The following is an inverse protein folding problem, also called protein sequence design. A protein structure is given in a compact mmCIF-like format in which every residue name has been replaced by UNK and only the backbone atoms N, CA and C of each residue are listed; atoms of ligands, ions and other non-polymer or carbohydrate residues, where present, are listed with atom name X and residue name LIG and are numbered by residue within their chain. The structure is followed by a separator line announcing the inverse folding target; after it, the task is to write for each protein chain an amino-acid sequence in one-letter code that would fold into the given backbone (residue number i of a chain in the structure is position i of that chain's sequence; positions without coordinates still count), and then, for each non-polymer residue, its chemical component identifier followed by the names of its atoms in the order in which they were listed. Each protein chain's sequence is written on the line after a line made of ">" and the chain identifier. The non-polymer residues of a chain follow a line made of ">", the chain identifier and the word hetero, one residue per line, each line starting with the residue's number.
data_IF_278608442666
#
_entry.id   IF_278608442666
#
_cell.length_a   1.000
_cell.length_b   1.000
_cell.length_c   1.000
_cell.angle_alpha   90.00
_cell.angle_beta   90.00
_cell.angle_gamma   90.00
#
_symmetry.space_group_name_H-M   'P 1'
#
loop_
_entity.id
_entity.type
_entity.pdbx_description
1 polymer ?
#
# COMPACT_ATOMS: atom_id res chain seq x y z
N UNK A 1 -13.12 13.49 -4.61
CA UNK A 1 -11.90 13.22 -3.62
C UNK A 1 -12.47 12.24 -2.59
N UNK A 2 -11.43 11.34 -1.78
CA UNK A 2 -11.90 10.63 -1.04
C UNK A 2 -11.84 11.39 0.28
N UNK A 3 -12.02 10.75 1.73
CA UNK A 3 -12.51 11.69 2.81
C UNK A 3 -10.89 11.31 3.35
N UNK A 4 -10.16 10.68 3.40
CA UNK A 4 -8.50 11.33 3.88
C UNK A 4 -7.89 12.60 2.86
N UNK A 5 -8.57 12.19 1.50
CA UNK A 5 -7.43 13.43 1.02
C UNK A 5 -8.93 14.54 0.85
N UNK A 6 -9.83 14.92 1.36
CA UNK A 6 -10.66 15.94 1.85
C UNK A 6 -9.87 16.88 2.74
N UNK A 7 -9.37 15.34 3.95
CA UNK A 7 -8.93 15.79 5.36
C UNK A 7 -7.93 16.11 5.11
N UNK A 8 -6.77 15.76 4.35
CA UNK A 8 -5.36 16.51 4.16
C UNK A 8 -5.32 17.81 3.74
N UNK A 9 -6.39 17.52 2.37
CA UNK A 9 -6.19 19.19 2.01
C UNK A 9 -7.00 20.25 2.67
N UNK A 10 -8.14 19.71 3.78
CA UNK A 10 -8.28 21.24 4.95
C UNK A 10 -7.81 21.35 5.71
N UNK A 11 -6.73 20.76 5.85
CA UNK A 11 -5.16 20.95 7.02
C UNK A 11 -4.17 21.08 6.00
N UNK A 12 -3.93 21.12 4.59
CA UNK A 12 -3.05 22.21 3.95
C UNK A 12 -3.36 23.46 3.80
N UNK A 13 -4.89 23.31 3.30
CA UNK A 13 -5.10 25.01 3.18
C UNK A 13 -5.03 26.18 4.75
N UNK A 14 -5.84 25.04 5.71
CA UNK A 14 -5.81 25.45 6.66
C UNK A 14 -4.58 26.26 7.81
N UNK A 15 -3.20 25.68 7.24
CA UNK A 15 -1.91 26.30 7.58
C UNK A 15 -1.80 27.29 6.46
N UNK A 16 -1.85 27.02 4.84
CA UNK A 16 -2.36 28.67 4.11
C UNK A 16 -2.84 29.82 5.04
N UNK A 17 -3.78 29.24 5.37
CA UNK A 17 -4.71 30.66 5.87
C UNK A 17 -3.65 31.00 7.20
N UNK A 18 -3.15 30.12 8.07
CA UNK A 18 -2.44 30.55 9.35
C UNK A 18 -1.03 31.24 8.59
N UNK A 19 -0.02 31.36 7.57
CA UNK A 19 0.35 31.57 7.07
C UNK A 19 0.51 33.00 6.87
N UNK A 20 -1.19 33.24 6.47
CA UNK A 20 -0.99 34.79 6.09
C UNK A 20 -0.78 35.11 4.90
N UNK A 21 -0.79 34.22 3.37
CA UNK A 21 -0.28 34.58 2.01
C UNK A 21 -0.91 35.36 2.04
N UNK A 22 -0.16 36.23 1.01
CA UNK A 22 -0.76 36.84 -0.04
C UNK A 22 -0.94 36.44 -1.28
N UNK A 23 -1.58 36.42 -2.14
CA UNK A 23 -2.20 35.58 -3.45
C UNK A 23 -1.47 36.38 -4.85
N UNK A 24 0.10 36.29 -4.74
CA UNK A 24 0.90 37.01 -5.46
C UNK A 24 1.54 35.79 -5.97
N UNK A 25 2.72 35.81 -7.00
CA UNK A 25 3.38 35.35 -7.51
C UNK A 25 4.37 34.60 -6.78
N UNK A 26 4.52 34.79 -5.57
CA UNK A 26 5.28 33.96 -4.98
C UNK A 26 4.42 33.16 -3.75
N UNK A 27 3.64 32.92 -3.61
CA UNK A 27 2.28 32.10 -2.57
C UNK A 27 2.98 30.77 -2.89
N UNK A 28 3.40 30.17 -3.33
CA UNK A 28 3.80 29.05 -3.54
C UNK A 28 5.06 28.74 -3.15
N UNK A 29 5.66 29.80 -3.31
CA UNK A 29 7.54 30.06 -2.48
C UNK A 29 7.57 29.72 -0.85
N UNK A 30 6.43 31.07 -0.89
CA UNK A 30 6.21 31.82 0.64
C UNK A 30 5.97 29.86 1.32
N UNK A 31 4.60 29.51 1.30
CA UNK A 31 3.87 28.27 1.57
C UNK A 31 5.09 27.44 1.70
N UNK A 32 5.56 27.53 0.54
CA UNK A 32 6.81 25.75 0.92
C UNK A 32 7.71 26.50 2.03
N UNK A 33 8.22 27.75 2.31
CA UNK A 33 9.40 27.78 3.24
C UNK A 33 8.54 27.73 4.26
N UNK A 34 7.66 28.09 4.62
CA UNK A 34 6.70 28.29 5.80
C UNK A 34 6.57 26.84 6.47
N UNK A 35 6.37 25.25 5.58
CA UNK A 35 5.92 24.67 5.71
C UNK A 35 7.47 23.74 6.26
N UNK A 36 8.55 24.51 5.73
CA UNK A 36 9.86 23.72 5.55
C UNK A 36 10.26 24.35 7.51
N UNK A 37 9.76 25.41 7.82
CA UNK A 37 10.21 26.48 9.17
C UNK A 37 9.38 25.14 10.01
N UNK A 38 8.07 24.42 9.92
CA UNK A 38 7.30 23.53 10.39
C UNK A 38 7.67 21.90 11.07
N UNK A 39 8.54 21.83 10.42
CA UNK A 39 9.28 20.58 10.77
C UNK A 39 8.70 19.03 10.04
N UNK A 40 7.81 19.32 8.98
CA UNK A 40 7.08 18.58 8.68
C UNK A 40 7.89 17.73 7.54
N UNK A 41 7.82 15.73 7.96
CA UNK A 41 8.14 15.38 6.59
C UNK A 41 7.81 15.43 5.41
N UNK A 42 8.74 15.36 4.41
CA UNK A 42 8.93 16.23 3.14
C UNK A 42 7.75 15.48 2.04
N UNK A 43 6.90 14.22 2.39
CA UNK A 43 5.93 13.55 1.94
C UNK A 43 5.02 14.62 2.09
N UNK A 44 4.51 15.00 3.62
CA UNK A 44 3.34 15.96 3.78
C UNK A 44 3.65 17.18 3.67
N UNK A 45 5.50 17.49 3.31
CA UNK A 45 4.73 19.24 2.85
C UNK A 45 4.45 19.32 1.33
N UNK A 46 4.69 17.90 0.33
CA UNK A 46 4.28 17.98 -0.91
C UNK A 46 2.98 18.21 -0.54
N UNK A 47 2.53 17.41 -0.26
CA UNK A 47 0.85 17.30 0.27
C UNK A 47 0.25 18.31 0.15
N UNK A 48 0.93 18.87 1.19
CA UNK A 48 0.26 20.18 1.64
C UNK A 48 0.34 21.29 0.36
N UNK A 49 1.63 21.26 0.11
CA UNK A 49 1.74 21.73 -1.28
C UNK A 49 0.72 22.13 -2.64
N UNK A 50 0.61 20.45 -2.35
CA UNK A 50 -0.43 19.95 -3.58
C UNK A 50 -2.06 20.56 -3.32
N UNK A 51 -2.39 20.91 -1.68
CA UNK A 51 -3.45 21.47 -1.65
C UNK A 51 -3.61 23.02 -2.12
N UNK A 52 -2.52 23.93 -1.94
CA UNK A 52 -2.92 25.27 -2.25
C UNK A 52 -2.92 25.01 -4.05
N UNK A 53 -1.88 24.43 -4.34
CA UNK A 53 -1.99 24.08 -5.64
C UNK A 53 -3.30 24.15 -6.28
N UNK A 54 -3.81 23.16 -6.08
CA UNK A 54 -4.80 22.73 -6.50
C UNK A 54 -5.87 23.49 -6.31
N UNK A 55 -6.29 24.67 -5.34
CA UNK A 55 -7.04 25.73 -4.72
C UNK A 55 -6.71 26.47 -5.68
N UNK A 56 -5.56 26.90 -6.35
CA UNK A 56 -4.48 27.83 -6.88
C UNK A 56 -5.60 27.37 -8.53
N UNK A 57 -5.62 26.44 -8.90
CA UNK A 57 -5.95 25.64 -10.28
C UNK A 57 -7.62 26.15 -10.13
N UNK A 58 -8.09 25.69 -9.38
CA UNK A 58 -9.74 25.86 -9.34
C UNK A 58 -9.95 27.15 -9.35
N UNK A 59 -8.92 28.51 -8.52
CA UNK A 59 -9.55 29.70 -8.70
C UNK A 59 -9.09 30.36 -10.10
N UNK A 60 -8.38 29.43 -10.71
CA UNK A 60 -7.93 29.91 -11.93
C UNK A 60 -8.98 29.58 -12.97
N UNK A 61 -9.55 28.65 -12.81
CA UNK A 61 -10.51 28.12 -13.55
C UNK A 61 -11.80 28.93 -13.51
N UNK A 62 -12.37 29.46 -12.64
CA UNK A 62 -13.28 30.50 -12.15
C UNK A 62 -13.22 31.96 -12.15
N UNK A 63 -11.97 32.26 -12.79
CA UNK A 63 -11.70 33.98 -12.86
C UNK A 63 -11.70 34.53 -11.35
N UNK A 64 -11.49 33.68 -10.26
CA UNK A 64 -11.26 34.04 -8.77
C UNK A 64 -9.84 34.48 -8.58
N UNK A 65 -8.79 34.44 -9.60
CA UNK A 65 -7.48 35.19 -8.71
C UNK A 65 -7.18 36.46 -9.01
N UNK A 66 -6.56 37.24 -8.04
CA UNK A 66 -6.71 38.56 -7.99
C UNK A 66 -5.94 39.09 -9.54
N UNK A 67 -6.18 40.15 -9.65
CA UNK A 67 -6.14 41.03 -11.23
C UNK A 67 -3.95 41.07 -10.93
N UNK A 68 -3.17 40.60 -12.39
CA UNK A 68 -1.99 40.28 -12.50
C UNK A 68 -1.31 39.04 -11.39
N UNK A 69 -1.74 38.83 -11.12
CA UNK A 69 -1.53 36.96 -10.48
C UNK A 69 -1.42 36.12 -11.94
N UNK A 70 -0.35 35.26 -11.64
CA UNK A 70 0.05 34.68 -12.81
C UNK A 70 0.44 33.05 -12.27
N UNK A 71 -0.52 32.33 -12.78
CA UNK A 71 -0.26 30.98 -11.53
C UNK A 71 1.06 30.48 -12.31
N UNK A 72 1.73 30.13 -13.78
CA UNK A 72 2.44 29.44 -14.20
C UNK A 72 3.65 30.33 -13.99
N UNK A 73 3.40 31.58 -13.34
CA UNK A 73 5.04 32.51 -13.01
C UNK A 73 5.22 31.86 -11.59
N UNK A 74 4.04 32.05 -10.32
CA UNK A 74 4.32 31.01 -8.95
C UNK A 74 4.88 30.13 -8.63
N UNK A 75 4.41 28.76 -10.45
CA UNK A 75 4.93 27.66 -10.69
C UNK A 75 6.60 27.59 -10.42
N UNK A 76 7.34 28.26 -11.73
CA UNK A 76 8.11 28.60 -12.21
C UNK A 76 9.17 28.90 -10.87
N UNK A 77 9.01 30.13 -10.04
CA UNK A 77 9.29 30.90 -8.64
C UNK A 77 9.60 29.69 -7.89
N UNK A 78 8.47 28.79 -7.38
CA UNK A 78 9.03 27.72 -6.68
C UNK A 78 9.42 26.58 -7.25
N UNK A 79 9.87 26.53 -8.53
CA UNK A 79 11.01 25.44 -9.22
C UNK A 79 12.15 25.86 -8.77
N UNK A 80 12.56 27.14 -8.74
CA UNK A 80 13.71 27.75 -8.73
C UNK A 80 14.05 27.43 -7.38
N UNK A 81 13.24 27.89 -6.40
CA UNK A 81 13.68 28.00 -4.92
C UNK A 81 13.81 26.45 -4.62
N UNK A 82 13.58 25.57 -5.03
CA UNK A 82 13.58 24.38 -4.61
C UNK A 82 14.70 23.61 -5.14
N UNK A 83 15.69 24.50 -6.29
CA UNK A 83 16.77 23.84 -6.89
C UNK A 83 17.00 22.88 -7.83
N UNK A 84 17.12 22.26 -8.34
CA UNK A 84 16.89 20.94 -9.54
C UNK A 84 17.10 19.45 -8.70
N UNK A 85 16.95 19.59 -7.30
CA UNK A 85 17.25 18.62 -6.27
C UNK A 85 16.20 17.16 -7.34
N UNK A 86 16.69 16.58 -8.24
CA UNK A 86 16.22 15.87 -8.52
C UNK A 86 16.53 14.45 -7.25
N UNK A 87 15.18 14.36 -6.88
CA UNK A 87 15.36 13.49 -5.95
C UNK A 87 15.54 12.29 -6.36
N UNK A 88 16.47 11.79 -6.49
CA UNK A 88 16.69 10.31 -6.63
C UNK A 88 15.84 9.54 -6.14
N UNK A 89 15.18 8.24 -6.59
CA UNK A 89 14.57 7.80 -5.92
C UNK A 89 15.52 6.91 -4.98
N UNK A 90 15.02 7.33 -3.53
CA UNK A 90 15.71 6.31 -2.38
C UNK A 90 14.88 5.32 -2.54
N UNK A 91 15.69 3.88 -3.16
CA UNK A 91 15.28 2.26 -3.01
C UNK A 91 14.62 2.10 -1.69
N UNK A 92 14.01 2.00 -1.06
CA UNK A 92 13.01 1.46 0.34
C UNK A 92 13.03 0.25 0.24
N UNK A 93 14.73 -0.52 0.82
CA UNK A 93 14.74 -1.67 0.94
C UNK A 93 14.12 -2.85 1.52
N UNK A 94 13.38 -3.58 1.27
CA UNK A 94 12.50 -4.88 1.37
C UNK A 94 13.02 -5.13 2.69
N UNK A 95 12.41 -5.37 3.84
CA UNK A 95 12.91 -6.37 4.47
C UNK A 95 12.58 -7.79 4.30
N UNK A 96 13.79 -8.38 4.07
CA UNK A 96 13.32 -9.99 3.77
C UNK A 96 13.27 -10.83 4.91
N UNK A 97 13.14 -10.23 6.23
CA UNK A 97 12.03 -10.78 7.47
C UNK A 97 10.31 -11.13 7.28
N UNK A 98 10.41 -10.44 6.72
CA UNK A 98 8.60 -9.72 6.43
C UNK A 98 7.66 -10.89 6.52
N UNK A 99 8.04 -12.47 5.49
CA UNK A 99 7.57 -13.58 5.67
C UNK A 99 6.95 -14.51 7.19
N UNK A 100 8.63 -13.72 8.18
CA UNK A 100 8.47 -14.01 9.05
C UNK A 100 7.21 -13.55 10.23
N UNK A 101 6.37 -12.89 9.84
CA UNK A 101 5.32 -12.11 10.70
C UNK A 101 4.21 -13.42 9.67
N UNK A 102 3.77 -14.09 8.86
CA UNK A 102 3.22 -14.87 8.73
C UNK A 102 3.56 -15.82 9.64
N UNK A 103 4.49 -16.48 9.56
CA UNK A 103 4.95 -17.55 10.60
C UNK A 103 4.76 -17.48 11.96
N UNK A 104 5.29 -16.31 12.70
CA UNK A 104 4.52 -15.56 13.76
C UNK A 104 3.07 -16.03 13.73
N UNK A 105 2.00 -16.02 13.37
CA UNK A 105 0.80 -15.94 13.43
C UNK A 105 0.55 -17.60 13.36
N UNK A 106 0.81 -18.03 12.31
CA UNK A 106 0.85 -19.39 12.32
C UNK A 106 1.30 -20.90 13.48
N UNK A 107 2.50 -19.88 14.15
CA UNK A 107 3.16 -21.04 15.14
C UNK A 107 2.45 -20.37 16.69
N UNK A 108 1.72 -19.59 16.80
CA UNK A 108 0.85 -18.91 17.99
C UNK A 108 -0.21 -20.44 17.96
N UNK A 109 -0.14 -21.11 19.30
CA UNK A 109 -1.39 -21.99 19.87
C UNK A 109 -2.63 -21.44 19.78
N UNK A 110 -3.71 -21.97 19.00
CA UNK A 110 -4.89 -21.70 19.36
C UNK A 110 -5.47 -22.12 20.48
N UNK A 111 -5.94 -20.90 21.26
CA UNK A 111 -6.62 -21.00 22.79
C UNK A 111 -7.47 -21.96 22.82
N UNK A 112 -7.22 -22.87 23.97
CA UNK A 112 -8.44 -24.19 24.32
C UNK A 112 -9.73 -23.07 24.48
N UNK A 113 -10.97 -23.71 23.77
CA UNK A 113 -12.31 -23.30 24.12
C UNK A 113 -12.85 -23.38 25.64
N UNK A 114 -12.79 -22.63 26.78
CA UNK A 114 -13.05 -23.87 27.93
C UNK A 114 -14.30 -22.61 28.57
N UNK A 115 -15.25 -23.76 29.10
CA UNK A 115 -16.63 -22.51 29.27
C UNK A 115 -16.56 -21.76 30.73
N UNK A 116 -15.47 -22.10 31.65
CA UNK A 116 -15.19 -20.94 32.84
C UNK A 116 -14.39 -19.55 32.39
N UNK A 117 -14.36 -19.55 30.77
CA UNK A 117 -13.68 -18.36 30.06
C UNK A 117 -14.27 -16.93 29.91
N UNK A 118 -15.88 -17.42 30.58
CA UNK A 118 -16.57 -15.79 30.04
C UNK A 118 -16.73 -15.74 28.47
N UNK A 119 -16.23 -16.92 27.34
CA UNK A 119 -16.08 -15.86 26.12
C UNK A 119 -14.92 -14.95 25.79
N UNK A 120 -14.13 -15.53 26.48
CA UNK A 120 -12.33 -14.65 26.61
C UNK A 120 -11.68 -15.46 25.47
N UNK A 121 -11.77 -16.63 25.85
CA UNK A 121 -11.21 -17.58 25.27
C UNK A 121 -11.53 -17.94 24.14
N UNK A 122 -12.65 -18.03 23.71
CA UNK A 122 -13.05 -17.77 21.99
C UNK A 122 -13.06 -16.59 21.39
N UNK A 123 -12.85 -15.84 22.48
CA UNK A 123 -12.49 -13.98 21.51
C UNK A 123 -11.57 -14.43 21.21
N UNK A 124 -10.06 -14.65 21.54
CA UNK A 124 -8.91 -14.47 21.54
C UNK A 124 -8.45 -15.31 20.27
N UNK A 125 -9.35 -16.71 20.34
CA UNK A 125 -9.26 -17.82 19.27
C UNK A 125 -9.41 -17.16 17.75
N UNK A 126 -11.21 -16.79 17.94
CA UNK A 126 -10.87 -15.82 16.57
C UNK A 126 -10.55 -14.43 16.25
N UNK A 127 -9.49 -13.97 17.16
CA UNK A 127 -8.61 -13.10 16.57
C UNK A 127 -7.56 -13.26 15.89
N UNK A 128 -6.88 -14.50 16.92
CA UNK A 128 -5.67 -14.73 16.32
C UNK A 128 -6.05 -15.96 14.83
N UNK A 129 -7.04 -16.51 14.71
CA UNK A 129 -7.41 -16.96 13.28
C UNK A 129 -7.57 -15.65 12.46
N UNK A 130 -8.31 -15.01 12.40
CA UNK A 130 -8.64 -13.66 11.67
C UNK A 130 -7.34 -13.03 11.62
N UNK A 131 -6.25 -12.77 12.32
CA UNK A 131 -5.38 -12.09 11.80
C UNK A 131 -3.99 -12.84 11.53
N UNK A 132 -4.10 -14.10 11.41
CA UNK A 132 -3.60 -15.15 10.23
C UNK A 132 -4.00 -15.27 9.45
N UNK A 133 -5.36 -15.07 9.02
CA UNK A 133 -5.82 -15.05 7.89
C UNK A 133 -5.34 -13.71 6.98
N UNK A 134 -5.62 -12.77 7.83
CA UNK A 134 -5.07 -11.71 7.27
C UNK A 134 -3.66 -11.63 6.89
N UNK A 135 -2.73 -11.73 7.54
CA UNK A 135 -1.63 -12.11 7.03
C UNK A 135 -0.96 -12.81 5.81
N UNK A 136 -1.74 -14.20 5.73
CA UNK A 136 -1.84 -15.16 4.57
C UNK A 136 -2.74 -13.67 3.15
N UNK A 137 -3.72 -13.46 3.55
CA UNK A 137 -4.32 -12.91 2.47
C UNK A 137 -3.33 -11.77 2.11
N UNK A 138 -2.62 -10.76 3.28
CA UNK A 138 -2.29 -9.26 2.47
C UNK A 138 -0.63 -9.94 1.42
N UNK A 139 -0.22 -11.29 1.54
CA UNK A 139 1.19 -11.53 1.12
C UNK A 139 0.20 -12.61 -0.25
N UNK A 140 -0.70 -13.23 -0.28
CA UNK A 140 -0.65 -13.72 -1.29
C UNK A 140 -1.53 -12.76 -2.75
N UNK A 141 -2.15 -12.31 -2.14
CA UNK A 141 -2.83 -10.87 -2.49
C UNK A 141 -2.09 -9.64 -3.17
N UNK A 142 -0.90 -9.52 -2.52
CA UNK A 142 -0.69 -8.01 -2.39
C UNK A 142 -1.43 -6.91 -2.73
N UNK A 143 -2.60 -7.03 -2.25
CA UNK A 143 -3.85 -6.16 -2.24
C UNK A 143 -3.42 -5.06 -1.16
N UNK A 144 -3.77 -3.63 -1.57
CA UNK A 144 -3.70 -2.52 -0.64
C UNK A 144 -4.51 -3.11 1.19
N UNK A 145 -4.31 -2.31 1.51
CA UNK A 145 -4.88 -2.29 3.22
C UNK A 145 -6.33 -2.93 3.28
N UNK A 146 -6.68 -1.73 2.57
CA UNK A 146 -8.31 -1.18 2.33
C UNK A 146 -9.19 -1.96 1.16
N UNK A 147 -8.27 -2.35 0.20
CA UNK A 147 -8.85 -3.93 -0.39
C UNK A 147 -8.97 -5.29 0.79
N UNK A 148 -7.82 -5.31 1.40
CA UNK A 148 -8.12 -6.61 2.04
C UNK A 148 -9.28 -6.50 3.52
N UNK A 149 -9.05 -5.46 4.15
CA UNK A 149 -10.20 -5.07 4.99
C UNK A 149 -11.56 -4.79 4.58
N UNK A 150 -11.95 -4.70 3.21
CA UNK A 150 -12.91 -4.53 2.89
C UNK A 150 -13.78 -5.81 2.10
N UNK A 151 -13.12 -6.92 2.19
CA UNK A 151 -13.23 -8.11 1.66
C UNK A 151 -14.44 -8.77 2.38
N UNK A 152 -15.16 -9.61 1.88
CA UNK A 152 -16.64 -10.04 2.29
C UNK A 152 -16.45 -11.59 2.48
N UNK A 153 -17.35 -12.18 3.21
CA UNK A 153 -17.30 -13.84 2.60
C UNK A 153 -17.76 -14.29 1.80
N UNK A 154 -18.93 -13.64 1.19
CA UNK A 154 -19.26 -14.32 -0.07
C UNK A 154 -18.11 -13.91 -1.49
N UNK A 155 -17.17 -12.82 -1.45
CA UNK A 155 -16.49 -12.83 -2.14
C UNK A 155 -15.24 -13.64 -2.10
N UNK A 156 -14.87 -14.35 -0.81
CA UNK A 156 -13.81 -15.14 -0.68
C UNK A 156 -14.83 -16.46 -1.21
N UNK A 157 -15.83 -16.62 -1.01
CA UNK A 157 -16.54 -17.77 -0.44
C UNK A 157 -16.41 -18.72 0.14
N UNK A 158 -16.43 -18.01 1.64
CA UNK A 158 -15.56 -18.69 3.26
C UNK A 158 -14.41 -19.67 2.77
N UNK A 159 -13.01 -18.68 2.12
CA UNK A 159 -12.37 -19.45 1.60
C UNK A 159 -12.10 -19.98 0.77
N UNK A 160 -12.89 -20.65 -0.12
CA UNK A 160 -13.15 -21.62 -1.44
C UNK A 160 -12.39 -20.79 -2.60
N UNK A 161 -12.99 -19.55 -2.79
CA UNK A 161 -12.12 -18.83 -3.84
C UNK A 161 -10.75 -18.39 -4.22
N UNK A 162 -9.78 -18.94 -5.48
CA UNK A 162 -8.76 -18.80 -5.66
C UNK A 162 -8.08 -17.32 -5.99
N UNK A 163 -9.57 -17.05 -6.58
CA UNK A 163 -9.75 -15.39 -7.60
C UNK A 163 -10.80 -14.96 -6.81
N UNK A 164 -10.26 -13.02 -6.48
CA UNK A 164 -11.84 -12.35 -6.22
C UNK A 164 -11.57 -10.98 -7.11
N UNK A 165 -12.88 -11.03 -7.33
CA UNK A 165 -12.90 -9.59 -7.68
C UNK A 165 -12.99 -8.24 -7.01
N UNK A 166 -12.31 -7.24 -6.82
CA UNK A 166 -12.76 -6.18 -6.19
C UNK A 166 -12.64 -4.93 -6.70
N UNK A 167 -13.50 -4.13 -6.35
CA UNK A 167 -13.60 -2.05 -7.09
C UNK A 167 -12.51 -1.66 -6.34
N UNK A 168 -12.00 -1.14 -6.90
CA UNK A 168 -10.83 -0.25 -6.05
C UNK A 168 -11.11 1.15 -6.41
N UNK A 169 -9.67 2.01 -6.28
CA UNK A 169 -10.20 3.35 -5.85
C UNK A 169 -10.57 3.88 -7.40
N UNK A 170 -11.98 4.68 -7.71
CA UNK A 170 -12.40 5.08 -9.17
C UNK A 170 -13.25 4.42 -9.69
N UNK A 171 -13.70 3.10 -8.92
CA UNK A 171 -14.57 2.37 -9.65
C UNK A 171 -14.07 1.35 -10.41
N UNK A 172 -12.50 1.31 -10.59
CA UNK A 172 -11.63 -0.26 -11.34
C UNK A 172 -11.86 -1.02 -10.73
N UNK A 173 -12.21 -2.50 -11.50
CA UNK A 173 -11.94 -3.50 -11.01
C UNK A 173 -10.59 -4.40 -11.33
N UNK A 174 -10.45 -5.25 -10.38
CA UNK A 174 -9.21 -6.03 -10.61
C UNK A 174 -9.45 -7.29 -9.51
N UNK A 175 -8.90 -7.92 -9.91
CA UNK A 175 -8.30 -9.41 -9.47
C UNK A 175 -7.71 -9.41 -8.40
N UNK A 176 -8.28 -10.17 -7.17
CA UNK A 176 -7.16 -10.45 -5.79
C UNK A 176 -6.93 -12.08 -6.31
N UNK A 177 -5.79 -12.30 -5.88
CA UNK A 177 -5.08 -14.08 -6.00
C UNK A 177 -5.03 -14.56 -4.94
N UNK A 178 -5.73 -15.77 -4.47
CA UNK A 178 -5.87 -16.26 -3.03
C UNK A 178 -5.06 -17.55 -3.06
N UNK A 179 -3.36 -17.67 -2.43
CA UNK A 179 -2.88 -19.01 -2.37
C UNK A 179 -3.67 -19.97 -2.06
N UNK A 180 -3.22 -21.13 -1.80
CA UNK A 180 -4.02 -22.93 -0.94
C UNK A 180 -3.67 -22.10 0.52
N UNK A 181 -2.76 -21.67 0.77
CA UNK A 181 -2.61 -21.37 1.99
C UNK A 181 -3.33 -20.40 3.12
N UNK A 182 -3.80 -19.33 1.86
CA UNK A 182 -4.11 -17.86 2.26
C UNK A 182 -6.28 -18.72 2.08
N UNK A 183 -6.61 -19.73 1.70
CA UNK A 183 -7.65 -20.42 1.50
C UNK A 183 -7.68 -21.01 2.46
N UNK A 184 -6.98 -21.80 2.86
CA UNK A 184 -7.09 -22.29 4.32
C UNK A 184 -7.06 -21.91 5.30
N UNK A 185 -6.48 -20.86 5.47
CA UNK A 185 -6.11 -19.66 6.65
C UNK A 185 -7.82 -18.83 6.80
N UNK A 186 -8.39 -18.70 5.50
CA UNK A 186 -9.31 -17.99 5.73
C UNK A 186 -10.69 -18.81 6.37
N UNK A 187 -10.73 -20.26 5.37
CA UNK A 187 -11.56 -21.19 5.98
C UNK A 187 -11.28 -21.55 7.41
N UNK A 188 -10.54 -21.76 8.26
CA UNK A 188 -10.15 -21.79 9.39
C UNK A 188 -10.81 -20.41 10.03
N UNK A 189 -10.27 -19.58 9.78
CA UNK A 189 -11.42 -18.73 10.59
C UNK A 189 -12.78 -17.98 9.92
N UNK A 190 -13.20 -18.15 8.99
CA UNK A 190 -14.90 -18.77 9.24
C UNK A 190 -15.75 -19.89 9.52
N UNK A 191 -14.73 -21.07 9.69
CA UNK A 191 -15.58 -22.01 10.14
C UNK A 191 -15.48 -21.91 11.98
N UNK A 192 -15.01 -21.31 12.27
CA UNK A 192 -15.21 -20.64 13.90
C UNK A 192 -16.20 -19.65 14.22
N UNK A 193 -16.57 -18.67 13.17
CA UNK A 193 -17.54 -17.91 13.26
C UNK A 193 -18.55 -18.49 12.87
N UNK A 194 -19.58 -18.05 14.32
CA UNK A 194 -21.05 -17.94 14.47
C UNK A 194 -21.66 -17.10 14.34
N UNK A 195 -21.90 -16.30 13.43
CA UNK A 195 -22.49 -14.94 13.24
C UNK A 195 -22.93 -14.00 12.15
N UNK A 196 -23.69 -13.36 11.89
CA UNK A 196 -24.51 -13.52 10.20
C UNK A 196 -23.80 -12.42 9.55
N UNK A 197 -22.53 -11.51 10.33
CA UNK A 197 -22.05 -10.74 9.26
C UNK A 197 -21.19 -10.76 7.86
N UNK A 198 -21.53 -9.99 7.12
CA UNK A 198 -21.21 -10.55 5.68
C UNK A 198 -19.47 -10.28 5.24
N UNK A 199 -18.97 -9.29 6.40
CA UNK A 199 -17.48 -8.69 5.72
C UNK A 199 -16.63 -9.97 6.37
N UNK A 200 -15.90 -10.30 5.91
CA UNK A 200 -14.85 -11.37 6.31
C UNK A 200 -13.97 -11.37 7.05
N UNK A 201 -13.25 -9.90 7.82
CA UNK A 201 -12.86 -9.65 8.90
C UNK A 201 -13.54 -8.44 9.22
N UNK A 202 -13.74 -9.13 10.99
CA UNK A 202 -14.65 -7.92 11.60
C UNK A 202 -14.01 -8.10 13.03
N UNK A 203 -14.63 -6.95 14.22
CA UNK A 203 -13.77 -6.91 15.45
C UNK A 203 -15.19 -7.59 16.15
N UNK A 204 -14.34 -8.87 17.08
CA UNK A 204 -14.57 -10.04 18.06
C UNK A 204 -14.63 -9.68 19.55
N UNK A 205 -14.36 -8.27 19.65
CA UNK A 205 -13.91 -7.55 20.81
C UNK A 205 -15.29 -6.11 20.66
N UNK A 206 -14.95 -5.07 21.36
CA UNK A 206 -16.39 -4.13 21.71
C UNK A 206 -16.98 -3.70 20.52
N UNK A 207 -16.54 -3.51 19.98
CA UNK A 207 -17.50 -3.36 18.27
C UNK A 207 -17.31 -4.73 17.41
N UNK A 208 -18.22 -5.97 18.40
CA UNK A 208 -18.26 -7.06 17.77
C UNK A 208 -18.96 -6.68 16.46
N UNK A 209 -18.57 -7.94 15.06
CA UNK A 209 -19.11 -7.66 14.06
C UNK A 209 -18.90 -6.79 13.53
N UNK A 210 -18.68 -5.58 13.95
CA UNK A 210 -17.99 -4.35 12.81
C UNK A 210 -16.94 -4.98 11.93
N UNK A 211 -16.53 -4.40 10.97
CA UNK A 211 -15.34 -4.86 9.45
C UNK A 211 -14.30 -4.06 10.22
N UNK A 212 -13.51 -4.64 10.11
CA UNK A 212 -12.00 -4.07 10.62
C UNK A 212 -11.54 -2.80 9.66
N UNK A 213 -11.44 -1.85 10.08
CA UNK A 213 -9.96 -0.97 9.65
C UNK A 213 -9.29 -1.15 9.12
N UNK A 214 -8.57 0.03 8.22
CA UNK A 214 -7.10 -0.64 7.58
C UNK A 214 -6.23 -0.67 8.92
N UNK A 215 -6.72 0.45 9.85
CA UNK A 215 -5.63 0.95 11.59
C UNK A 215 -5.78 -0.83 12.32
N UNK A 216 -6.80 -1.17 12.06
CA UNK A 216 -7.23 -2.66 12.91
C UNK A 216 -5.67 -3.55 12.45
N UNK A 217 -5.79 -3.74 10.74
CA UNK A 217 -4.85 -4.52 10.23
C UNK A 217 -3.69 -4.06 9.96
N UNK A 218 -3.28 -2.62 10.13
CA UNK A 218 -1.97 -1.96 9.78
C UNK A 218 -1.37 -2.93 11.93
N UNK A 219 -2.31 -2.53 12.77
CA UNK A 219 -1.78 -2.67 14.60
C UNK A 219 -1.45 -4.25 14.48
N UNK A 220 -2.31 -5.05 13.51
CA UNK A 220 -1.77 -6.85 13.60
C UNK A 220 -0.81 -7.05 13.57
N UNK A 221 -0.17 -6.03 12.21
CA UNK A 221 1.00 -6.11 11.12
C UNK A 221 2.20 -5.82 12.36
N UNK A 222 1.87 -4.68 12.80
CA UNK A 222 2.77 -3.97 13.97
C UNK A 222 2.97 -4.95 15.01
N UNK A 223 2.19 -5.85 15.87
CA UNK A 223 2.23 -6.23 17.45
C UNK A 223 3.09 -7.35 16.74
N UNK A 224 2.87 -8.39 15.29
CA UNK A 224 4.11 -9.39 15.17
C UNK A 224 5.29 -8.47 14.68
N UNK A 225 5.39 -8.01 13.75
CA UNK A 225 6.96 -6.62 13.93
C UNK A 225 7.63 -6.63 15.14
N UNK A 226 7.05 -6.30 16.47
CA UNK A 226 6.96 -5.38 17.24
C UNK A 226 7.90 -6.94 18.48
N UNK A 227 7.21 -7.96 17.94
CA UNK A 227 7.71 -9.04 18.81
C UNK A 227 8.76 -10.08 18.36
N UNK A 228 8.55 -9.89 16.83
CA UNK A 228 9.98 -10.41 16.13
C UNK A 228 10.94 -9.86 16.17
N UNK A 229 10.94 -7.99 16.95
CA UNK A 229 12.06 -7.36 16.65
C UNK A 229 12.15 -7.00 15.28
N UNK A 230 11.34 -6.75 14.36
CA UNK A 230 11.67 -6.62 12.84
C UNK A 230 11.59 -5.10 12.95
N UNK A 231 11.96 -4.12 11.16
CA UNK A 231 12.27 -3.12 11.53
C UNK A 231 10.54 -2.44 11.18
N UNK A 232 10.79 -0.97 11.73
CA UNK A 232 9.92 -0.07 11.83
C UNK A 232 8.74 0.05 10.39
N UNK A 233 9.71 -0.73 9.37
CA UNK A 233 9.55 -0.27 8.12
C UNK A 233 8.01 -1.07 7.99
N UNK A 234 8.37 -2.37 8.91
CA UNK A 234 7.03 -3.37 8.91
C UNK A 234 6.11 -3.01 8.81
N UNK A 235 4.66 -2.88 7.46
CA UNK A 235 3.66 -2.44 7.57
C UNK A 235 2.77 -3.38 6.26
N UNK A 236 1.48 -3.10 6.03
CA UNK A 236 0.85 -3.98 5.06
C UNK A 236 1.04 -3.45 4.15
N UNK A 237 1.63 -2.18 3.48
CA UNK A 237 2.29 -2.03 2.19
C UNK A 237 3.36 -2.56 2.14
N UNK A 238 3.89 -3.04 3.17
CA UNK A 238 5.63 -3.85 2.76
C UNK A 238 5.32 -4.81 1.90
N UNK A 239 4.35 -5.74 2.48
CA UNK A 239 3.84 -6.84 2.08
C UNK A 239 3.93 -6.97 0.75
N UNK A 240 3.06 -6.08 0.37
CA UNK A 240 2.86 -5.35 -0.93
C UNK A 240 4.22 -5.60 -1.92
N UNK A 241 5.04 -4.72 -1.42
CA UNK A 241 6.27 -4.25 -1.87
C UNK A 241 7.09 -5.45 -1.84
N UNK A 242 7.31 -6.12 -0.93
CA UNK A 242 7.87 -7.72 -0.88
C UNK A 242 7.25 -8.91 -1.92
N UNK A 243 6.31 -8.91 -1.96
CA UNK A 243 6.08 -9.75 -3.08
C UNK A 243 6.51 -9.59 -4.38
N UNK A 244 5.23 -8.18 -4.86
CA UNK A 244 6.24 -7.67 -5.91
C UNK A 244 7.47 -8.14 -5.93
N UNK A 245 8.85 -7.48 -5.42
CA UNK A 245 9.69 -7.77 -5.85
C UNK A 245 10.38 -8.94 -5.54
N UNK A 246 9.67 -10.14 -4.47
CA UNK A 246 9.90 -11.17 -5.00
C UNK A 246 9.21 -12.11 -6.19
N UNK A 247 7.93 -12.05 -6.69
CA UNK A 247 7.86 -12.00 -7.96
C UNK A 247 8.91 -11.84 -9.41
N UNK A 248 9.55 -10.19 -8.99
CA UNK A 248 10.19 -10.08 -10.13
C UNK A 248 11.56 -11.11 -10.16
N UNK A 249 11.98 -10.82 -8.83
CA UNK A 249 12.99 -12.01 -8.62
C UNK A 249 12.88 -13.27 -9.06
N UNK A 250 12.04 -13.44 -8.96
CA UNK A 250 11.74 -15.34 -9.90
C UNK A 250 11.60 -15.25 -11.27
N UNK A 251 11.16 -14.02 -11.68
CA UNK A 251 11.60 -13.89 -13.03
C UNK A 251 10.18 -13.71 -13.59
N UNK A 252 9.22 -13.45 -13.14
CA UNK A 252 7.83 -13.19 -13.13
C UNK A 252 7.63 -11.79 -14.26
N UNK A 253 7.13 -11.46 -15.52
CA UNK A 253 7.70 -10.39 -16.12
C UNK A 253 6.79 -8.64 -15.38
N UNK A 254 7.79 -8.03 -15.65
CA UNK A 254 6.96 -6.74 -15.08
C UNK A 254 5.37 -6.34 -15.49
N UNK A 255 4.93 -6.48 -16.66
CA UNK A 255 3.78 -5.99 -17.01
C UNK A 255 3.08 -7.51 -16.13
N UNK A 256 2.91 -8.46 -16.02
CA UNK A 256 2.05 -9.48 -15.38
C UNK A 256 2.34 -9.06 -14.03
N UNK A 257 3.79 -8.17 -13.14
CA UNK A 257 3.66 -8.14 -11.45
C UNK A 257 2.66 -6.57 -11.66
N UNK A 258 2.64 -5.65 -12.62
CA UNK A 258 1.42 -4.48 -12.84
C UNK A 258 0.51 -5.06 -12.95
N UNK A 259 0.11 -5.92 -13.82
CA UNK A 259 -1.38 -6.37 -13.82
C UNK A 259 -1.65 -6.88 -12.32
N UNK A 260 -1.13 -8.11 -11.51
CA UNK A 260 -1.00 -8.04 -10.58
C UNK A 260 -1.74 -7.60 -9.26
N UNK A 261 -0.63 -6.25 -9.67
CA UNK A 261 -0.86 -5.49 -8.61
C UNK A 261 -1.77 -4.11 -8.43
N UNK A 262 -2.49 -4.13 -9.50
CA UNK A 262 -3.27 -3.33 -10.35
C UNK A 262 -3.15 -1.76 -9.86
N UNK A 263 -1.94 -1.73 -10.93
CA UNK A 263 -1.23 -0.33 -10.76
C UNK A 263 -1.47 0.20 -11.72
N UNK A 264 -2.39 1.51 -11.72
CA UNK A 264 -3.41 2.30 -12.61
C UNK A 264 -2.12 3.04 -14.01
N UNK A 265 -0.55 3.06 -13.57
CA UNK A 265 0.17 3.57 -14.32
C UNK A 265 1.77 2.91 -14.03
N UNK A 266 2.07 2.12 -15.18
CA UNK A 266 3.48 1.95 -15.56
C UNK A 266 4.80 2.50 -14.72
N UNK A 267 4.15 3.44 -14.89
CA UNK A 267 5.87 4.54 -14.52
C UNK A 267 5.78 4.26 -12.67
N UNK A 268 5.06 3.91 -11.91
CA UNK A 268 5.14 3.65 -10.34
C UNK A 268 6.10 2.27 -10.40
N UNK A 269 5.62 1.34 -11.44
CA UNK A 269 6.37 0.30 -10.70
C UNK A 269 7.83 -0.10 -11.59
N UNK A 270 7.83 1.12 -12.59
CA UNK A 270 8.97 1.04 -13.28
C UNK A 270 10.14 1.50 -12.45
N UNK A 271 10.00 2.56 -11.77
CA UNK A 271 10.42 3.39 -10.72
C UNK A 271 10.64 3.08 -9.46
N UNK A 272 9.99 1.96 -8.75
CA UNK A 272 10.16 1.09 -8.15
C UNK A 272 10.86 -0.51 -7.87
N UNK A 273 10.97 -0.56 -9.10
CA UNK A 273 11.59 -1.79 -9.42
C UNK A 273 13.00 -1.99 -10.67
N UNK A 274 13.20 -0.94 -11.17
CA UNK A 274 14.31 -0.26 -11.89
C UNK A 274 15.52 -1.25 -11.55
N UNK A 275 16.20 -1.27 -10.52
CA UNK A 275 16.90 -1.88 -9.69
C UNK A 275 17.22 -3.62 -9.81
N UNK A 276 16.26 -4.26 -9.66
CA UNK A 276 15.70 -5.27 -9.44
C UNK A 276 15.67 -6.34 -11.00
N UNK A 277 15.51 -5.31 -11.82
CA UNK A 277 15.63 -5.62 -13.49
C UNK A 277 16.98 -6.00 -13.59
N UNK A 278 18.07 -5.31 -13.06
CA UNK A 278 19.63 -5.73 -13.69
C UNK A 278 20.26 -6.93 -12.94
N UNK A 279 19.94 -7.44 -11.96
CA UNK A 279 19.99 -8.71 -11.82
C UNK A 279 19.16 -10.03 -12.53
N UNK A 280 17.76 -9.77 -12.22
CA UNK A 280 17.11 -10.52 -13.42
C UNK A 280 17.40 -10.32 -14.94
N UNK A 281 17.61 -9.05 -15.14
CA UNK A 281 18.03 -9.49 -16.89
C UNK A 281 19.83 -10.28 -17.01
N UNK A 282 20.44 -9.69 -16.12
CA UNK A 282 21.54 -10.77 -15.78
C UNK A 282 21.64 -11.79 -15.80
N UNK A 283 20.84 -12.30 -14.94
CA UNK A 283 20.13 -14.06 -14.80
C UNK A 283 19.59 -14.74 -16.17
N UNK A 284 19.15 -13.70 -16.51
CA UNK A 284 18.11 -14.36 -18.18
C UNK A 284 19.15 -14.21 -19.45
N UNK A 285 20.43 -13.16 -19.12
CA UNK A 285 21.35 -13.39 -20.26
C UNK A 285 22.08 -14.59 -19.78
N UNK A 286 22.51 -14.94 -18.78
CA UNK A 286 23.49 -16.09 -18.56
C UNK A 286 22.83 -17.12 -18.94
N UNK A 287 21.37 -17.53 -18.71
CA UNK A 287 20.17 -18.71 -18.80
C UNK A 287 19.90 -18.45 -20.51
N UNK A 288 19.47 -17.35 -21.13
CA UNK A 288 18.99 -17.29 -22.77
C UNK A 288 19.91 -17.07 -23.92
N UNK A 289 21.21 -15.89 -22.98
CA UNK A 289 21.85 -15.80 -23.68
C UNK A 289 23.09 -16.31 -24.35
N UNK A 290 23.17 -16.74 -25.69
CA UNK A 290 23.94 -17.54 -26.66
C UNK A 290 25.33 -17.25 -26.63
N UNK A 291 26.33 -17.97 -26.22
CA UNK A 291 27.74 -17.11 -26.67
C UNK A 291 27.67 -17.32 -28.05
N UNK A 292 28.78 -16.13 -28.68
CA UNK A 292 28.99 -16.34 -30.28
C UNK A 292 29.47 -17.41 -30.48
N UNK A 293 30.15 -18.38 -29.75
CA UNK A 293 30.19 -19.43 -30.40
C UNK A 293 29.36 -20.94 -30.10
N UNK A 294 28.08 -20.81 -29.79
CA UNK A 294 27.08 -21.50 -29.63
C UNK A 294 25.89 -21.05 -30.60
N UNK A 295 25.65 -19.52 -30.79
CA UNK A 295 25.25 -18.67 -31.77
C UNK A 295 25.39 -19.55 -33.47
N UNK A 296 26.80 -19.46 -33.54
CA UNK A 296 27.28 -19.87 -34.59
C UNK A 296 27.07 -21.46 -35.03
N UNK A 297 27.24 -22.12 -34.13
CA UNK A 297 26.73 -23.64 -34.26
C UNK A 297 25.70 -23.98 -34.53
N UNK A 298 24.66 -23.02 -34.16
CA UNK A 298 23.53 -23.90 -34.46
C UNK A 298 22.72 -22.87 -35.89
N UNK A 299 23.74 -22.39 -36.78
CA UNK A 299 23.16 -22.76 -38.22
C UNK A 299 23.56 -23.52 -39.21
N UNK A 300 24.50 -25.04 -38.54
CA UNK A 300 24.90 -26.16 -39.70
C UNK A 300 24.13 -26.92 -39.22
N UNK A 301 22.56 -27.08 -38.76
CA UNK A 301 21.76 -28.41 -37.99
C UNK A 301 20.72 -27.76 -38.82
#
# INVERSE_FOLDING_TARGET
>A
ASDNTRAAYKAGLSLAVEAKLELNDEVLQRFSAFLAKRKFARATRRLYLASLRRLLQWMDAHDMLPAGFNRAKAEAKLRVSRGEARAGYRHRAVDPDLPRIIAYYDEQPLPELSDESNGRSTTKRLELLRDRAIMHTLYASAGRVSEVASLTRAQVADGRASEVLITGKGNRQRMLFLTPEAQAAIRAYCNERDDPYPALFISHRRNKGRPLTRMSVWRAVKRAAKALGLSKAASPHAFRHYRATQLLNEGMPLESVQAYLGHASPETTRIVYAHTRTAVLRDQLNTYGLSAKEAAGRKEG
#
